data_IF_470236770002
#
_entry.id   IF_470236770002
#
_cell.length_a   1.000
_cell.length_b   1.000
_cell.length_c   1.000
_cell.angle_alpha   90.00
_cell.angle_beta   90.00
_cell.angle_gamma   90.00
#
_symmetry.space_group_name_H-M   'P 1'
#
loop_
_entity.id
_entity.type
_entity.pdbx_description
1 polymer ?
#
# COMPACT_ATOMS: atom_id res chain seq x y z
N UNK A 1 -39.01 30.19 -41.38
CA UNK A 1 -39.39 31.30 -40.33
C UNK A 1 -40.41 30.42 -39.63
N UNK A 2 -39.37 29.94 -38.00
CA UNK A 2 -39.81 29.13 -37.22
C UNK A 2 -40.33 27.59 -37.20
N UNK A 3 -39.63 26.92 -36.90
CA UNK A 3 -39.20 26.05 -36.36
C UNK A 3 -39.29 25.10 -34.69
N UNK A 4 -40.33 25.56 -34.08
CA UNK A 4 -40.16 25.56 -32.81
C UNK A 4 -39.96 24.13 -32.25
N UNK A 5 -38.44 24.26 -31.53
CA UNK A 5 -37.68 23.19 -30.32
C UNK A 5 -39.10 23.05 -28.94
N UNK A 6 -39.35 21.65 -29.18
CA UNK A 6 -39.74 21.20 -27.95
C UNK A 6 -39.01 21.62 -26.88
N UNK A 7 -39.62 22.36 -25.70
CA UNK A 7 -38.65 22.95 -24.44
C UNK A 7 -39.14 21.38 -23.58
N UNK A 8 -37.91 20.84 -22.93
CA UNK A 8 -37.62 20.02 -22.29
C UNK A 8 -37.60 20.33 -20.49
N UNK A 9 -39.10 20.74 -20.01
CA UNK A 9 -38.95 21.41 -18.88
C UNK A 9 -38.09 19.92 -17.61
N UNK A 10 -37.67 20.39 -17.05
CA UNK A 10 -36.58 19.69 -15.95
C UNK A 10 -37.60 19.43 -14.60
N UNK A 11 -38.36 18.26 -14.79
CA UNK A 11 -38.88 18.22 -13.46
C UNK A 11 -38.10 16.80 -12.51
N UNK A 12 -37.30 17.64 -11.66
CA UNK A 12 -36.59 16.58 -10.63
C UNK A 12 -37.63 16.41 -9.38
N UNK A 13 -37.54 14.94 -8.97
CA UNK A 13 -37.96 14.72 -7.39
C UNK A 13 -39.87 14.00 -8.15
N UNK A 14 -39.30 12.97 -8.02
CA UNK A 14 -40.35 11.50 -7.66
C UNK A 14 -39.14 10.68 -7.09
N UNK A 15 -38.85 10.92 -6.32
CA UNK A 15 -38.74 9.88 -5.11
C UNK A 15 -39.86 8.88 -5.14
N UNK A 16 -39.97 7.47 -4.68
CA UNK A 16 -40.59 6.59 -3.95
C UNK A 16 -41.44 5.95 -5.04
N UNK A 17 -41.79 4.73 -4.82
CA UNK A 17 -42.71 3.78 -4.92
C UNK A 17 -43.10 2.86 -6.03
N UNK A 18 -42.61 1.82 -6.20
CA UNK A 18 -42.98 0.54 -6.42
C UNK A 18 -43.11 0.71 -8.26
N UNK A 19 -42.86 -0.66 -8.68
CA UNK A 19 -42.89 -1.67 -9.46
C UNK A 19 -41.53 -1.81 -10.02
N UNK A 20 -41.98 -3.46 -9.94
CA UNK A 20 -41.02 -4.55 -10.93
C UNK A 20 -39.87 -4.08 -11.87
N UNK A 21 -39.26 -3.23 -12.38
CA UNK A 21 -38.36 -3.54 -13.57
C UNK A 21 -36.63 -4.09 -13.31
N UNK A 22 -36.61 -5.34 -13.22
CA UNK A 22 -34.95 -6.00 -13.30
C UNK A 22 -34.22 -5.25 -14.18
N UNK A 23 -33.64 -4.22 -13.38
CA UNK A 23 -32.51 -3.29 -14.00
C UNK A 23 -31.30 -4.78 -14.84
N UNK A 24 -31.44 -4.93 -15.73
CA UNK A 24 -30.11 -5.82 -16.24
C UNK A 24 -28.63 -4.91 -16.08
N UNK A 25 -28.36 -5.40 -14.81
CA UNK A 25 -26.88 -5.04 -14.04
C UNK A 25 -26.03 -5.27 -14.86
N UNK A 26 -25.94 -3.78 -15.97
CA UNK A 26 -24.87 -4.09 -16.99
C UNK A 26 -23.23 -4.14 -16.51
N UNK A 27 -22.72 -4.96 -17.20
CA UNK A 27 -21.07 -4.92 -16.91
C UNK A 27 -20.47 -4.29 -16.72
N UNK A 28 -20.92 -2.94 -16.87
CA UNK A 28 -20.37 -1.23 -16.44
C UNK A 28 -20.16 -1.12 -14.97
N UNK A 29 -21.29 -1.42 -14.19
CA UNK A 29 -22.09 -1.09 -13.11
C UNK A 29 -20.86 -1.87 -12.37
N UNK A 30 -20.73 -3.05 -12.44
CA UNK A 30 -19.50 -4.38 -11.78
C UNK A 30 -18.37 -3.81 -12.04
N UNK A 31 -17.77 -2.95 -12.57
CA UNK A 31 -16.67 -2.42 -13.11
C UNK A 31 -16.75 -1.01 -11.97
N UNK A 32 -17.62 -0.32 -11.42
CA UNK A 32 -17.44 1.00 -10.76
C UNK A 32 -17.79 0.20 -9.45
N UNK A 33 -17.93 -0.63 -9.18
CA UNK A 33 -17.99 -1.03 -7.95
C UNK A 33 -16.73 -1.83 -7.27
N UNK A 34 -15.90 -2.35 -8.49
CA UNK A 34 -14.22 -2.71 -8.09
C UNK A 34 -13.95 -1.91 -7.65
N UNK A 35 -13.76 -0.59 -8.23
CA UNK A 35 -12.65 0.07 -7.79
C UNK A 35 -13.19 1.21 -7.16
N UNK A 36 -14.33 0.94 -5.87
CA UNK A 36 -14.85 1.44 -4.62
C UNK A 36 -14.29 0.46 -3.79
N UNK A 37 -13.38 -0.43 -3.82
CA UNK A 37 -13.07 -1.69 -3.13
C UNK A 37 -11.56 -1.50 -2.26
N UNK A 38 -11.62 -1.21 -0.90
CA UNK A 38 -9.92 -0.68 -0.21
C UNK A 38 -9.23 -2.07 -0.74
N UNK A 39 -8.13 -1.86 -0.96
CA UNK A 39 -6.79 -2.96 -1.68
C UNK A 39 -7.13 -3.86 -0.52
N UNK A 40 -7.58 -3.62 0.80
CA UNK A 40 -7.59 -4.66 1.75
C UNK A 40 -8.90 -6.00 1.25
N UNK A 41 -10.02 -5.36 0.53
CA UNK A 41 -11.29 -5.94 0.59
C UNK A 41 -10.90 -6.85 -1.18
N UNK A 42 -10.31 -6.25 -1.83
CA UNK A 42 -10.31 -6.77 -2.94
C UNK A 42 -8.94 -8.27 -2.88
N UNK A 43 -7.79 -7.61 -1.60
CA UNK A 43 -6.53 -8.92 -1.06
C UNK A 43 -7.75 -10.19 -0.64
N UNK A 44 -8.71 -10.15 0.26
CA UNK A 44 -9.55 -11.20 0.43
C UNK A 44 -10.18 -12.17 -0.19
N UNK A 45 -10.94 -10.76 -1.13
CA UNK A 45 -11.58 -11.58 -2.41
C UNK A 45 -11.43 -12.29 -2.90
N UNK A 46 -9.58 -11.90 -3.24
CA UNK A 46 -8.76 -12.94 -4.66
C UNK A 46 -8.19 -14.07 -3.46
N UNK A 47 -8.40 -14.06 -2.63
CA UNK A 47 -7.81 -15.17 -1.43
C UNK A 47 -8.84 -15.96 -1.49
N UNK A 48 -10.32 -15.68 -1.26
CA UNK A 48 -11.71 -16.74 -1.28
C UNK A 48 -11.76 -17.51 -2.91
N UNK A 49 -11.04 -16.49 -4.37
CA UNK A 49 -11.51 -17.20 -5.31
C UNK A 49 -10.33 -18.27 -6.18
N UNK A 50 -8.91 -17.50 -5.95
CA UNK A 50 -7.78 -17.90 -6.11
C UNK A 50 -6.97 -18.18 -5.27
N UNK A 51 -7.12 -19.58 -4.69
CA UNK A 51 -6.39 -20.22 -3.57
C UNK A 51 -5.25 -20.70 -4.40
N UNK A 52 -4.60 -21.16 -5.26
CA UNK A 52 -3.87 -21.69 -5.94
C UNK A 52 -2.97 -20.89 -6.20
N UNK A 53 -1.27 -21.13 -5.82
CA UNK A 53 -0.22 -19.89 -6.15
C UNK A 53 -0.51 -20.04 -7.70
N UNK A 54 0.46 -18.66 -8.55
CA UNK A 54 1.15 -17.56 -7.53
C UNK A 54 0.00 -17.00 -7.26
N UNK A 55 0.04 -16.25 -5.84
CA UNK A 55 -1.06 -15.16 -5.43
C UNK A 55 -0.73 -14.13 -4.84
N UNK A 56 -1.39 -13.21 -4.44
CA UNK A 56 -0.02 -11.97 -3.90
C UNK A 56 -0.03 -12.29 -2.07
N UNK A 57 -0.40 -13.43 -1.21
CA UNK A 57 0.00 -14.50 -0.06
C UNK A 57 1.11 -15.31 -0.58
N UNK A 58 1.09 -16.02 -1.67
CA UNK A 58 2.37 -16.86 -1.79
C UNK A 58 3.68 -16.10 -2.53
N UNK A 59 3.22 -15.20 -2.79
CA UNK A 59 4.26 -14.38 -3.13
C UNK A 59 5.77 -13.94 -2.21
N UNK A 60 5.50 -14.32 -1.07
CA UNK A 60 6.57 -14.13 0.01
C UNK A 60 7.95 -14.98 -0.43
N UNK A 61 8.76 -14.68 -0.31
CA UNK A 61 10.20 -15.37 -0.61
C UNK A 61 10.50 -15.39 0.80
N UNK A 62 11.08 -16.90 0.84
CA UNK A 62 11.87 -17.89 2.14
C UNK A 62 12.55 -17.01 2.60
N UNK A 63 13.32 -17.00 3.91
CA UNK A 63 14.19 -16.11 4.75
C UNK A 63 15.78 -15.85 3.59
N UNK A 64 16.23 -15.39 3.84
CA UNK A 64 17.97 -15.23 2.87
C UNK A 64 18.67 -16.75 3.88
N UNK A 65 19.46 -17.25 2.84
CA UNK A 65 20.03 -18.67 3.17
C UNK A 65 21.78 -17.95 3.52
N UNK A 66 21.84 -16.69 3.04
CA UNK A 66 23.50 -16.03 3.02
C UNK A 66 22.97 -15.31 4.49
N UNK A 67 24.34 -15.36 4.78
CA UNK A 67 24.91 -14.71 5.77
C UNK A 67 24.57 -12.78 6.25
N UNK A 68 23.84 -12.23 7.45
CA UNK A 68 23.57 -10.88 7.14
C UNK A 68 25.20 -10.07 7.36
N UNK A 69 25.40 -9.26 6.48
CA UNK A 69 25.96 -8.31 6.00
C UNK A 69 26.07 -7.09 7.33
N UNK A 70 27.18 -6.41 7.98
CA UNK A 70 26.72 -5.60 9.11
C UNK A 70 27.20 -4.22 8.18
N UNK A 71 26.52 -3.12 8.26
CA UNK A 71 26.62 -1.82 7.43
C UNK A 71 26.82 -0.77 9.14
N UNK A 72 27.21 0.55 8.71
CA UNK A 72 27.39 1.68 9.26
C UNK A 72 26.29 1.63 8.95
N UNK A 73 25.35 2.52 10.25
CA UNK A 73 23.89 3.00 10.35
C UNK A 73 24.12 4.78 9.21
N UNK A 74 25.23 4.86 9.47
CA UNK A 74 25.46 6.62 9.18
C UNK A 74 26.30 6.74 7.46
N UNK A 75 27.12 5.85 7.78
CA UNK A 75 27.77 6.21 6.09
C UNK A 75 27.57 5.35 5.05
N UNK A 76 26.88 3.73 5.60
CA UNK A 76 26.71 2.32 4.90
C UNK A 76 28.13 1.34 4.58
N UNK A 77 29.05 2.50 4.86
CA UNK A 77 30.45 1.72 4.60
C UNK A 77 30.22 0.10 5.24
N UNK A 78 30.41 -0.67 4.63
CA UNK A 78 30.98 -2.36 5.11
C UNK A 78 32.01 -1.58 6.24
N UNK A 79 32.49 -2.26 7.15
CA UNK A 79 33.04 -2.32 8.40
C UNK A 79 34.70 -3.11 7.72
N UNK A 80 35.31 -2.56 7.56
CA UNK A 80 36.54 -3.26 7.36
C UNK A 80 37.58 -3.56 8.16
N UNK A 81 36.87 -3.48 9.88
CA UNK A 81 37.48 -3.66 11.07
C UNK A 81 36.03 -4.51 11.48
N UNK A 82 36.84 -5.11 12.65
CA UNK A 82 36.01 -5.55 13.50
C UNK A 82 35.09 -4.78 14.61
N UNK A 83 35.71 -3.12 14.24
CA UNK A 83 35.16 -2.32 14.97
C UNK A 83 33.37 -2.14 14.89
N UNK A 84 32.73 -3.38 15.53
CA UNK A 84 31.54 -2.91 15.60
C UNK A 84 31.17 -2.06 16.89
N UNK A 85 31.46 -1.19 16.63
CA UNK A 85 30.31 -0.08 18.11
C UNK A 85 28.94 -0.19 17.51
N UNK A 86 28.58 -0.36 18.85
CA UNK A 86 26.80 -0.32 19.08
C UNK A 86 26.75 0.80 19.59
N UNK A 87 25.29 1.50 19.54
CA UNK A 87 25.05 2.74 20.47
C UNK A 87 24.31 1.84 21.61
N UNK A 88 24.09 1.97 23.08
CA UNK A 88 23.52 1.70 24.12
C UNK A 88 22.39 1.61 24.01
N UNK A 89 21.74 2.83 23.07
CA UNK A 89 20.75 3.39 23.43
C UNK A 89 19.55 2.60 22.54
N UNK A 90 20.07 2.64 21.12
CA UNK A 90 19.11 1.85 20.09
C UNK A 90 19.92 0.88 19.16
N UNK A 91 21.00 0.44 19.63
CA UNK A 91 21.39 -0.63 18.87
C UNK A 91 22.17 -0.77 17.62
N UNK A 92 22.20 0.81 16.95
CA UNK A 92 22.64 1.31 15.83
C UNK A 92 23.91 0.92 15.74
N UNK A 93 24.46 0.25 15.10
CA UNK A 93 26.20 0.22 14.29
C UNK A 93 26.95 1.17 13.61
N UNK A 94 27.67 1.64 14.12
CA UNK A 94 28.65 2.86 13.40
C UNK A 94 30.66 2.45 13.38
N UNK A 95 30.83 3.06 12.27
CA UNK A 95 32.17 2.93 12.29
C UNK A 95 33.08 3.66 12.85
N UNK A 96 32.80 4.92 13.38
CA UNK A 96 33.80 5.73 13.92
C UNK A 96 33.17 6.98 15.07
N UNK A 97 34.05 7.17 15.48
CA UNK A 97 33.54 8.46 16.42
C UNK A 97 33.10 9.14 15.91
N UNK A 98 33.49 9.90 14.31
CA UNK A 98 32.27 10.77 13.77
C UNK A 98 31.16 10.41 13.16
N UNK A 99 30.81 9.02 12.86
CA UNK A 99 29.33 8.45 13.26
C UNK A 99 28.62 8.55 13.91
N UNK A 100 29.43 7.93 15.41
CA UNK A 100 28.95 8.25 16.26
C UNK A 100 28.13 9.79 16.52
N UNK A 101 28.99 10.98 16.34
CA UNK A 101 28.39 12.41 16.60
C UNK A 101 27.21 12.20 16.08
N UNK A 102 27.33 12.23 14.33
CA UNK A 102 26.47 12.05 13.80
C UNK A 102 25.02 11.49 13.91
N UNK A 103 25.30 10.19 14.58
CA UNK A 103 24.25 9.10 14.67
C UNK A 103 23.46 9.64 16.19
N UNK A 104 24.09 10.22 16.76
CA UNK A 104 23.58 11.40 18.26
C UNK A 104 22.75 12.44 17.94
N UNK A 105 23.31 13.03 16.90
CA UNK A 105 22.61 14.97 16.55
C UNK A 105 21.77 14.55 15.52
N UNK A 106 21.68 13.41 14.69
CA UNK A 106 20.56 13.09 13.71
C UNK A 106 19.82 11.96 13.52
N UNK A 107 20.05 11.12 14.44
CA UNK A 107 19.60 9.42 14.11
C UNK A 107 19.20 8.91 15.68
N UNK A 108 19.50 9.76 16.60
CA UNK A 108 18.85 9.59 17.81
C UNK A 108 17.51 9.86 17.97
N UNK A 109 17.07 8.93 17.79
CA UNK A 109 15.39 8.51 18.25
C UNK A 109 15.24 7.74 19.45
N UNK A 110 15.28 8.90 20.25
CA UNK A 110 15.41 7.92 21.61
C UNK A 110 13.71 7.93 21.83
N UNK A 111 13.61 6.03 21.70
CA UNK A 111 12.26 5.49 22.14
C UNK A 111 12.04 5.60 23.55
#
# INVERSE_FOLDING_TARGET
MSKKAPKFEESIDSQAQGSNKKKRKSKADNFKFRYKKSFAALMEEEHMLNKEPPNYQSAGVPPSTLPERKFCAVCGYPFTFPSNYTCVQCGARYCCVRCLGTHQDTRYVCA
#
